data_IF_844194663506
#
_entry.id   IF_844194663506
#
_cell.length_a   1.000
_cell.length_b   1.000
_cell.length_c   1.000
_cell.angle_alpha   90.00
_cell.angle_beta   90.00
_cell.angle_gamma   90.00
#
_symmetry.space_group_name_H-M   'P 1'
#
loop_
_entity.id
_entity.type
_entity.pdbx_description
1 polymer ?
#
# COMPACT_ATOMS: atom_id res chain seq x y z
N UNK A 1 -0.10 17.13 -26.44
CA UNK A 1 -1.58 16.55 -26.98
C UNK A 1 -2.06 15.10 -25.52
N UNK A 2 -3.35 15.48 -25.45
CA UNK A 2 -3.98 14.32 -24.87
C UNK A 2 -3.90 13.35 -25.86
N UNK A 3 -4.25 12.10 -25.49
CA UNK A 3 -4.29 11.25 -26.56
C UNK A 3 -6.09 11.42 -26.80
N UNK A 4 -6.67 11.27 -26.15
CA UNK A 4 -8.18 12.25 -26.46
C UNK A 4 -8.36 12.98 -27.82
N UNK A 5 -7.40 14.49 -27.49
CA UNK A 5 -7.14 15.04 -28.77
C UNK A 5 -7.02 14.37 -29.86
N UNK A 6 -6.31 13.80 -29.93
CA UNK A 6 -5.09 13.07 -30.97
C UNK A 6 -6.63 11.86 -31.72
N UNK A 7 -7.32 11.17 -30.76
CA UNK A 7 -8.92 10.54 -31.62
C UNK A 7 -9.51 11.66 -32.19
N UNK A 8 -9.82 12.81 -31.25
CA UNK A 8 -10.77 13.66 -31.99
C UNK A 8 -10.58 13.82 -32.72
N UNK A 9 -8.82 14.32 -33.40
CA UNK A 9 -9.03 14.77 -35.00
C UNK A 9 -8.85 13.91 -35.88
N UNK A 10 -8.94 12.78 -35.11
CA UNK A 10 -9.17 11.23 -36.42
C UNK A 10 -10.41 10.99 -36.71
N UNK A 11 -11.48 11.30 -35.23
CA UNK A 11 -13.16 11.10 -35.87
C UNK A 11 -13.10 12.48 -36.62
N UNK A 12 -12.71 14.02 -36.69
CA UNK A 12 -13.18 14.71 -37.50
C UNK A 12 -12.64 14.86 -39.33
N UNK A 13 -11.42 14.06 -38.97
CA UNK A 13 -11.26 13.74 -40.37
C UNK A 13 -12.18 12.50 -41.45
N UNK A 14 -12.21 11.97 -40.46
CA UNK A 14 -13.09 10.45 -40.83
C UNK A 14 -14.62 11.15 -41.12
N UNK A 15 -14.85 11.90 -40.63
CA UNK A 15 -16.20 12.33 -40.89
C UNK A 15 -16.12 13.12 -42.53
N UNK A 16 -15.14 13.74 -43.02
CA UNK A 16 -14.96 14.61 -44.12
C UNK A 16 -14.67 13.45 -45.34
N UNK A 17 -14.13 12.42 -45.22
CA UNK A 17 -14.39 11.49 -46.04
C UNK A 17 -16.11 10.38 -46.06
N UNK A 18 -16.61 10.74 -45.57
CA UNK A 18 -18.32 10.16 -45.64
C UNK A 18 -18.47 8.28 -45.02
N UNK A 19 -17.40 8.18 -44.75
CA UNK A 19 -17.58 6.91 -43.90
C UNK A 19 -18.08 7.01 -42.68
N UNK A 20 -19.10 6.80 -42.87
CA UNK A 20 -19.89 6.65 -41.34
C UNK A 20 -20.02 5.46 -40.45
N UNK A 21 -19.04 4.65 -40.91
CA UNK A 21 -18.80 3.28 -40.48
C UNK A 21 -17.93 3.09 -39.45
N UNK A 22 -16.41 4.27 -40.21
CA UNK A 22 -15.12 4.17 -39.33
C UNK A 22 -15.34 5.58 -38.96
N UNK A 23 -16.18 6.51 -38.75
CA UNK A 23 -16.62 7.07 -37.76
C UNK A 23 -17.09 6.76 -36.46
N UNK A 24 -17.82 5.85 -36.30
CA UNK A 24 -18.47 4.88 -35.61
C UNK A 24 -17.62 4.13 -34.40
N UNK A 25 -16.95 3.52 -35.70
CA UNK A 25 -15.17 2.75 -34.60
C UNK A 25 -14.52 3.60 -33.65
N UNK A 26 -14.31 4.82 -34.49
CA UNK A 26 -13.37 5.91 -33.73
C UNK A 26 -14.00 6.54 -32.44
N UNK A 27 -15.26 6.72 -32.50
CA UNK A 27 -16.29 7.41 -31.54
C UNK A 27 -16.44 6.41 -30.58
N UNK A 28 -16.51 5.54 -30.54
CA UNK A 28 -16.37 3.81 -29.83
C UNK A 28 -14.87 3.54 -29.06
N UNK A 29 -13.61 3.58 -30.02
CA UNK A 29 -12.82 3.96 -29.62
C UNK A 29 -12.60 4.76 -28.29
N UNK A 30 -12.76 6.12 -28.99
CA UNK A 30 -12.96 7.54 -28.05
C UNK A 30 -13.38 7.31 -27.05
N UNK A 31 -14.66 6.23 -26.64
CA UNK A 31 -15.35 6.16 -25.38
C UNK A 31 -14.53 5.39 -24.60
N UNK A 32 -13.90 4.21 -25.41
CA UNK A 32 -13.10 3.00 -24.66
C UNK A 32 -12.07 3.85 -23.94
N UNK A 33 -11.16 4.57 -24.46
CA UNK A 33 -9.91 5.44 -24.40
C UNK A 33 -10.21 6.27 -23.21
N UNK A 34 -11.22 6.66 -23.20
CA UNK A 34 -11.71 8.00 -21.80
C UNK A 34 -12.63 6.97 -20.23
N UNK A 35 -12.86 6.04 -21.10
CA UNK A 35 -12.93 4.97 -19.38
C UNK A 35 -11.72 4.25 -19.34
N UNK A 36 -10.81 3.58 -19.85
CA UNK A 36 -9.22 3.52 -19.41
C UNK A 36 -8.37 4.37 -18.88
N UNK A 37 -8.84 5.66 -19.35
CA UNK A 37 -7.89 6.83 -18.75
C UNK A 37 -8.50 6.92 -17.30
N UNK A 38 -10.05 6.67 -16.90
CA UNK A 38 -10.36 6.83 -15.73
C UNK A 38 -9.89 5.70 -15.06
N UNK A 39 -9.95 4.70 -15.41
CA UNK A 39 -9.97 3.26 -14.56
C UNK A 39 -8.26 3.42 -13.93
N UNK A 40 -7.64 3.61 -14.81
CA UNK A 40 -5.82 4.26 -14.89
C UNK A 40 -5.67 5.40 -13.67
N UNK A 41 -6.55 6.64 -13.51
CA UNK A 41 -6.36 7.10 -12.43
C UNK A 41 -6.84 6.56 -11.70
N UNK A 42 -7.92 5.95 -11.32
CA UNK A 42 -8.34 5.10 -10.06
C UNK A 42 -7.35 4.38 -9.48
N UNK A 43 -6.57 3.48 -10.53
CA UNK A 43 -5.77 3.06 -10.10
C UNK A 43 -4.50 3.52 -9.47
N UNK A 44 -3.51 4.54 -9.94
CA UNK A 44 -3.13 5.17 -9.46
C UNK A 44 -2.87 6.26 -7.77
N UNK A 45 -4.28 6.43 -7.75
CA UNK A 45 -4.76 7.04 -6.82
C UNK A 45 -4.56 5.92 -5.27
N UNK A 46 -5.51 4.69 -5.81
CA UNK A 46 -5.53 3.46 -4.98
C UNK A 46 -3.78 3.47 -4.78
N UNK A 47 -3.07 3.26 -5.56
CA UNK A 47 -1.55 2.61 -5.42
C UNK A 47 -0.90 3.43 -4.92
N UNK A 48 -1.34 5.33 -4.93
CA UNK A 48 -0.62 6.52 -4.59
C UNK A 48 -0.92 6.16 -2.38
N UNK A 49 -2.66 5.86 -2.02
CA UNK A 49 -2.65 5.66 -0.67
C UNK A 49 -2.23 4.01 -0.38
N UNK A 50 -2.34 3.02 -0.94
CA UNK A 50 -2.05 2.12 -0.22
C UNK A 50 -0.16 2.89 -0.46
N UNK A 51 0.69 3.09 -0.95
CA UNK A 51 2.13 3.77 -0.52
C UNK A 51 2.16 4.30 0.89
N UNK A 52 1.47 5.32 0.45
CA UNK A 52 1.19 6.34 2.11
C UNK A 52 0.84 5.47 3.19
N UNK A 53 -0.03 4.73 3.05
CA UNK A 53 -0.05 3.58 4.21
C UNK A 53 1.42 2.85 4.33
N UNK A 54 1.79 2.40 3.99
CA UNK A 54 2.93 1.57 3.82
C UNK A 54 4.26 2.14 4.32
N UNK A 55 4.08 3.66 3.68
CA UNK A 55 5.05 4.82 4.51
C UNK A 55 5.06 5.17 5.66
N UNK A 56 3.33 5.20 6.62
CA UNK A 56 3.23 5.13 7.31
C UNK A 56 3.08 4.23 8.21
N UNK A 57 3.54 2.74 8.13
CA UNK A 57 3.72 1.49 8.57
C UNK A 57 4.97 1.58 9.43
N UNK A 58 5.14 2.12 10.93
CA UNK A 58 6.51 2.80 11.40
C UNK A 58 7.75 1.55 11.05
N UNK A 59 8.69 2.24 10.65
CA UNK A 59 9.86 0.91 10.71
C UNK A 59 10.62 0.65 12.14
N UNK A 60 10.17 -0.64 12.31
CA UNK A 60 10.86 -1.35 13.16
C UNK A 60 11.70 -1.81 13.00
N UNK A 61 13.40 -1.35 13.72
CA UNK A 61 14.51 -1.80 13.76
C UNK A 61 14.60 -2.88 14.60
N UNK A 62 14.86 -4.05 14.28
CA UNK A 62 15.46 -5.17 14.72
C UNK A 62 16.57 -4.66 15.54
N UNK A 63 16.14 -4.87 16.67
CA UNK A 63 17.35 -5.39 17.91
C UNK A 63 17.36 -6.14 18.64
N UNK A 64 18.12 -7.50 18.54
CA UNK A 64 17.56 -8.57 18.94
C UNK A 64 17.34 -8.93 20.51
N UNK A 65 16.73 -8.93 20.93
CA UNK A 65 15.21 -10.36 20.53
C UNK A 65 14.42 -9.19 20.32
N UNK A 66 14.06 -8.12 19.95
CA UNK A 66 12.77 -7.17 19.94
C UNK A 66 12.87 -6.36 18.58
N UNK A 67 11.48 -5.80 18.58
CA UNK A 67 11.72 -4.56 17.40
C UNK A 67 11.96 -3.34 18.39
N UNK A 68 12.15 -2.19 17.52
CA UNK A 68 11.70 -0.54 18.81
C UNK A 68 11.60 0.36 17.24
N UNK A 69 10.73 0.87 17.75
CA UNK A 69 10.88 2.28 17.06
C UNK A 69 11.63 3.28 17.19
N UNK A 70 12.48 4.16 15.97
CA UNK A 70 13.12 5.22 16.54
C UNK A 70 12.42 5.99 17.57
N UNK A 71 13.76 6.41 18.71
CA UNK A 71 13.37 7.62 20.00
C UNK A 71 12.37 6.35 20.59
N UNK A 72 11.65 5.39 20.84
CA UNK A 72 10.75 4.48 21.45
C UNK A 72 11.56 3.76 22.76
N UNK A 73 11.60 2.95 23.61
CA UNK A 73 12.15 2.57 24.49
C UNK A 73 11.67 0.70 24.89
N UNK A 74 9.95 1.35 24.72
CA UNK A 74 8.91 0.10 25.06
C UNK A 74 9.34 -0.84 23.47
N UNK A 75 9.89 -1.91 23.97
CA UNK A 75 10.03 -3.18 22.60
C UNK A 75 8.58 -3.39 22.21
N UNK A 76 8.83 -3.55 20.95
CA UNK A 76 7.72 -4.25 20.10
C UNK A 76 7.95 -6.01 19.77
N UNK A 77 6.41 -6.50 20.21
CA UNK A 77 6.90 -7.97 19.88
C UNK A 77 6.99 -8.51 18.09
N UNK A 78 8.00 -9.01 18.41
CA UNK A 78 8.80 -9.85 16.76
C UNK A 78 7.89 -10.51 16.12
N UNK A 79 6.66 -11.60 16.93
CA UNK A 79 6.19 -12.53 15.88
C UNK A 79 4.75 -11.73 15.48
N UNK A 80 4.12 -10.68 16.17
CA UNK A 80 2.97 -9.95 15.60
C UNK A 80 3.25 -9.33 14.35
N UNK A 81 4.90 -8.74 14.62
CA UNK A 81 5.16 -7.73 13.33
C UNK A 81 5.53 -8.51 12.46
N UNK A 82 6.28 -9.94 12.65
CA UNK A 82 7.12 -10.58 11.70
C UNK A 82 5.69 -11.45 11.08
N UNK A 83 4.64 -11.88 11.55
CA UNK A 83 3.75 -12.85 11.42
C UNK A 83 2.54 -11.63 10.20
N UNK A 84 1.71 -10.86 10.98
CA UNK A 84 0.88 -9.65 10.56
C UNK A 84 1.07 -8.18 10.46
N UNK A 85 2.10 -8.02 10.21
CA UNK A 85 2.95 -6.96 10.45
C UNK A 85 2.43 -5.73 11.40
N UNK A 86 1.43 -6.22 12.15
CA UNK A 86 1.24 -5.51 13.83
C UNK A 86 1.98 -5.01 14.36
N UNK A 87 2.22 -3.68 14.73
CA UNK A 87 3.56 -3.32 15.87
C UNK A 87 2.42 -3.04 17.00
N UNK A 88 2.92 -4.10 18.35
CA UNK A 88 2.33 -4.07 19.12
C UNK A 88 3.41 -4.18 20.52
N UNK A 89 3.27 -2.86 20.90
CA UNK A 89 4.10 -2.92 22.54
C UNK A 89 4.14 -3.88 23.45
N UNK A 90 5.43 -4.56 24.07
CA UNK A 90 5.36 -5.77 24.87
C UNK A 90 4.87 -4.80 26.14
N UNK A 91 4.42 -5.78 27.12
CA UNK A 91 4.43 -5.38 28.26
C UNK A 91 5.38 -5.73 29.33
N UNK A 92 5.57 -5.50 30.16
CA UNK A 92 6.89 -5.57 31.23
C UNK A 92 7.86 -4.40 30.99
N UNK A 93 8.92 -4.90 31.77
CA UNK A 93 9.49 -6.35 32.16
C UNK A 93 8.98 -6.86 33.52
N UNK A 94 8.56 -8.14 33.26
CA UNK A 94 8.51 -8.69 34.72
C UNK A 94 9.42 -9.62 35.18
N UNK A 95 9.98 -9.56 36.65
CA UNK A 95 11.07 -10.80 36.87
C UNK A 95 10.59 -11.75 36.91
N UNK A 96 10.95 -13.13 36.04
CA UNK A 96 10.82 -14.76 36.44
C UNK A 96 11.88 -15.26 36.37
N UNK A 97 12.32 -16.01 37.33
CA UNK A 97 13.70 -16.24 38.05
C UNK A 97 14.67 -15.64 37.82
N UNK A 98 14.56 -14.06 37.64
CA UNK A 98 15.68 -13.06 38.01
C UNK A 98 15.99 -12.50 36.30
N UNK A 99 15.43 -13.12 35.06
CA UNK A 99 15.41 -12.96 34.39
C UNK A 99 13.99 -11.84 33.70
N UNK A 100 14.04 -10.90 32.76
CA UNK A 100 13.09 -9.85 32.16
C UNK A 100 12.42 -10.63 31.33
N UNK A 101 10.92 -10.89 31.92
CA UNK A 101 9.93 -11.29 30.50
C UNK A 101 9.25 -10.05 30.01
N UNK A 102 8.91 -10.32 29.00
CA UNK A 102 7.80 -9.35 28.43
C UNK A 102 6.61 -10.26 27.86
N UNK A 103 5.42 -9.40 27.78
CA UNK A 103 4.10 -10.46 27.54
C UNK A 103 3.57 -9.64 26.33
N UNK A 104 3.44 -10.16 25.06
CA UNK A 104 2.50 -9.35 24.29
C UNK A 104 0.96 -9.30 24.64
N UNK A 105 0.20 -8.35 24.62
CA UNK A 105 -1.30 -8.07 24.79
C UNK A 105 -2.31 -8.91 23.89
N UNK A 106 -1.38 -8.76 22.59
CA UNK A 106 -2.31 -9.32 21.42
C UNK A 106 -2.21 -11.07 20.91
N UNK A 107 -1.02 -11.52 20.94
CA UNK A 107 -0.59 -12.63 20.78
C UNK A 107 -0.64 -13.69 22.30
N UNK A 108 -0.26 -12.83 23.04
CA UNK A 108 -0.49 -13.40 24.36
C UNK A 108 0.94 -14.52 24.32
N UNK A 109 1.69 -14.40 23.60
CA UNK A 109 3.57 -14.88 23.91
C UNK A 109 4.12 -14.29 25.37
N UNK A 110 5.12 -14.88 25.90
CA UNK A 110 6.07 -14.56 26.30
C UNK A 110 7.28 -14.50 25.45
N UNK A 111 7.77 -13.33 26.05
CA UNK A 111 9.53 -13.10 25.12
C UNK A 111 10.55 -12.61 26.43
N UNK A 112 12.13 -13.50 26.10
CA UNK A 112 12.73 -13.32 27.02
C UNK A 112 14.37 -12.53 26.49
N UNK A 113 14.87 -11.95 27.72
CA UNK A 113 15.96 -11.71 27.19
C UNK A 113 16.91 -12.88 27.21
N UNK A 114 17.41 -13.31 26.01
CA UNK A 114 18.88 -14.59 26.16
C UNK A 114 18.71 -15.69 25.56
N UNK A 115 17.65 -15.71 24.79
CA UNK A 115 17.27 -17.01 24.86
C UNK A 115 18.08 -17.04 22.67
#
# INVERSE_FOLDING_TARGET
MSIIDNAREIADLVKKLDNVELYRRIAKLEEEIIDLSRAKREADCEVQKLREQIEKRQKLEFRAPYYFAPGDTQPYCPKCWEAENISVHLQGPTLFNGRPQYQCPNCKNWHREGE
#
